data_IF_071447652108
#
_entry.id   IF_071447652108
#
_cell.length_a   1.000
_cell.length_b   1.000
_cell.length_c   1.000
_cell.angle_alpha   90.00
_cell.angle_beta   90.00
_cell.angle_gamma   90.00
#
_symmetry.space_group_name_H-M   'P 1'
#
loop_
_entity.id
_entity.type
_entity.pdbx_description
1 polymer ?
#
# COMPACT_ATOMS: atom_id res chain seq x y z
N UNK A 1 2.79 -15.96 19.60
CA UNK A 1 1.72 -14.75 18.45
C UNK A 1 2.04 -13.29 18.88
N UNK A 2 2.35 -12.87 19.58
CA UNK A 2 2.25 -11.62 20.48
C UNK A 2 3.86 -10.50 19.45
N UNK A 3 4.53 -11.67 19.10
CA UNK A 3 6.13 -10.85 18.31
C UNK A 3 5.59 -10.92 17.29
N UNK A 4 4.91 -11.15 16.47
CA UNK A 4 3.97 -11.20 14.96
C UNK A 4 3.49 -9.86 14.71
N UNK A 5 2.60 -10.06 15.56
CA UNK A 5 1.59 -8.52 15.76
C UNK A 5 2.58 -7.38 15.76
N UNK A 6 3.20 -7.20 16.89
CA UNK A 6 4.12 -5.89 16.95
C UNK A 6 5.00 -5.59 16.04
N UNK A 7 5.57 -6.64 15.12
CA UNK A 7 6.27 -6.42 13.65
C UNK A 7 5.27 -5.94 12.47
N UNK A 8 3.83 -6.67 12.36
CA UNK A 8 2.89 -5.92 11.11
C UNK A 8 2.29 -4.89 11.49
N UNK A 9 2.14 -4.22 12.80
CA UNK A 9 0.94 -3.74 13.55
C UNK A 9 2.34 -2.40 13.57
N UNK A 10 3.27 -2.32 13.97
CA UNK A 10 3.96 -0.59 14.34
C UNK A 10 3.89 0.23 13.13
N UNK A 11 3.24 0.94 13.34
CA UNK A 11 3.56 2.46 12.01
C UNK A 11 4.79 2.93 12.56
N UNK A 12 5.11 2.98 11.52
CA UNK A 12 6.83 3.51 10.56
C UNK A 12 6.51 4.91 10.45
N UNK A 13 7.02 5.65 11.81
CA UNK A 13 7.00 7.37 11.89
C UNK A 13 8.26 7.30 11.13
N UNK A 14 8.14 7.74 9.50
CA UNK A 14 9.37 9.21 9.34
C UNK A 14 8.76 10.21 8.97
N UNK A 15 9.70 11.30 8.64
CA UNK A 15 9.48 12.42 8.40
C UNK A 15 9.47 12.50 6.25
N UNK A 16 8.24 12.49 6.05
CA UNK A 16 8.22 12.69 4.63
C UNK A 16 6.84 13.58 4.14
N UNK A 17 7.00 14.34 2.85
CA UNK A 17 5.72 15.24 2.56
C UNK A 17 4.57 14.15 2.81
N UNK A 18 4.29 12.87 1.84
CA UNK A 18 3.14 11.89 2.56
C UNK A 18 2.57 11.22 4.15
N UNK A 19 3.92 11.58 4.93
CA UNK A 19 3.77 11.54 6.28
C UNK A 19 3.30 13.06 6.93
N UNK A 20 3.57 13.95 6.71
CA UNK A 20 3.16 15.48 7.14
C UNK A 20 2.04 15.76 6.23
N UNK A 21 1.59 15.20 5.43
CA UNK A 21 -0.05 15.42 4.35
C UNK A 21 -0.96 15.95 5.24
N UNK A 22 -1.86 15.97 5.45
CA UNK A 22 -3.83 16.18 6.44
C UNK A 22 -3.99 14.92 6.23
N UNK A 23 -4.31 14.36 7.04
CA UNK A 23 -5.04 12.39 7.02
C UNK A 23 -6.30 13.28 6.73
N UNK A 24 -6.93 14.04 6.15
CA UNK A 24 -8.45 14.34 5.43
C UNK A 24 -8.07 14.06 4.08
N UNK A 25 -7.23 13.99 3.65
CA UNK A 25 -6.74 14.00 1.97
C UNK A 25 -6.06 12.41 1.93
N UNK A 26 -5.70 11.65 3.03
CA UNK A 26 -5.18 10.16 2.81
C UNK A 26 -6.04 9.50 3.16
N UNK A 27 -7.02 9.65 3.61
CA UNK A 27 -8.51 8.67 3.97
C UNK A 27 -9.33 8.39 3.16
N UNK A 28 -9.01 9.72 2.12
CA UNK A 28 -10.80 9.77 1.13
C UNK A 28 -10.09 9.12 -0.08
N UNK A 29 -8.60 9.73 -0.68
CA UNK A 29 -7.64 9.41 -1.40
C UNK A 29 -7.20 7.58 -1.54
N UNK A 30 -6.85 7.05 -0.06
CA UNK A 30 -6.83 5.52 0.29
C UNK A 30 -8.08 4.92 -0.07
N UNK A 31 -9.51 5.07 0.34
CA UNK A 31 -10.68 4.84 0.28
C UNK A 31 -10.84 4.84 -1.83
N UNK A 32 -10.74 6.09 -2.69
CA UNK A 32 -10.61 6.01 -3.53
C UNK A 32 -10.55 5.44 -4.64
N UNK A 33 -8.38 5.27 -4.18
CA UNK A 33 -7.90 4.16 -4.81
C UNK A 33 -8.30 2.98 -4.35
N UNK A 34 -9.13 2.18 -3.24
CA UNK A 34 -9.34 0.84 -3.43
C UNK A 34 -10.48 1.02 -4.52
N UNK A 35 -11.41 1.73 -4.48
CA UNK A 35 -12.52 1.60 -5.40
C UNK A 35 -12.14 1.13 -7.13
N UNK A 36 -10.94 2.37 -7.33
CA UNK A 36 -10.84 1.94 -8.61
C UNK A 36 -10.24 0.92 -9.05
N UNK A 37 -9.35 0.54 -7.82
CA UNK A 37 -8.80 -0.95 -8.41
C UNK A 37 -9.41 -1.88 -8.38
N UNK A 38 -10.08 -2.28 -7.80
CA UNK A 38 -11.50 -2.93 -7.72
C UNK A 38 -12.48 -3.06 -8.66
N UNK A 39 -12.86 -2.12 -9.10
CA UNK A 39 -13.33 -1.77 -10.65
C UNK A 39 -12.30 -2.10 -11.55
N UNK A 40 -11.24 -2.52 -11.53
CA UNK A 40 -10.45 -2.43 -13.02
C UNK A 40 -10.99 -3.68 -13.26
N UNK A 41 -11.27 -4.05 -14.20
CA UNK A 41 -11.16 -5.21 -15.23
C UNK A 41 -10.05 -5.98 -15.02
N UNK A 42 -10.90 -6.96 -14.89
CA UNK A 42 -9.76 -8.75 -14.89
C UNK A 42 -9.07 -8.75 -16.53
N UNK A 43 -7.42 -8.74 -16.14
CA UNK A 43 -7.08 -8.26 -17.77
C UNK A 43 -7.04 -7.48 -18.48
N UNK A 44 -7.07 -6.49 -18.11
CA UNK A 44 -6.67 -4.90 -17.99
C UNK A 44 -5.25 -4.62 -17.75
N UNK A 45 -4.12 -5.41 -18.13
CA UNK A 45 -2.89 -5.26 -17.21
C UNK A 45 -2.38 -3.56 -17.68
N UNK A 46 -3.06 -3.05 -18.43
CA UNK A 46 -2.18 -1.23 -18.55
C UNK A 46 -2.79 -0.64 -17.93
N UNK A 47 -4.15 -0.71 -17.40
CA UNK A 47 -4.96 0.16 -16.12
C UNK A 47 -4.19 -0.18 -15.12
N UNK A 48 -3.84 -1.50 -14.98
CA UNK A 48 -3.53 -1.90 -13.67
C UNK A 48 -1.95 -1.71 -12.74
N UNK A 49 -1.07 -1.81 -14.49
CA UNK A 49 0.27 -1.09 -14.51
C UNK A 49 -0.18 0.47 -14.19
N UNK A 50 -0.61 1.12 -14.60
CA UNK A 50 -0.98 2.59 -14.37
C UNK A 50 -1.30 3.18 -12.48
N UNK A 51 -2.33 1.84 -12.32
CA UNK A 51 -2.58 2.13 -11.01
C UNK A 51 -1.41 1.82 -9.98
N UNK A 52 -0.37 0.88 -10.70
CA UNK A 52 0.93 0.52 -9.52
C UNK A 52 1.77 1.82 -9.65
N UNK A 53 1.68 2.61 -10.22
CA UNK A 53 2.62 4.22 -10.24
C UNK A 53 2.48 5.13 -8.86
N UNK A 54 1.38 5.33 -8.62
CA UNK A 54 1.24 6.07 -7.43
C UNK A 54 1.39 4.75 -6.15
N UNK A 55 1.15 3.79 -6.01
CA UNK A 55 1.94 3.15 -4.66
C UNK A 55 3.35 3.07 -4.97
N UNK A 56 3.76 2.74 -5.67
CA UNK A 56 5.71 2.99 -6.02
C UNK A 56 5.92 4.42 -6.08
N UNK A 57 5.57 5.53 -6.11
CA UNK A 57 5.67 6.91 -5.92
C UNK A 57 5.19 6.84 -4.39
N UNK A 58 4.46 6.50 -4.37
CA UNK A 58 4.08 6.57 -2.37
C UNK A 58 5.23 6.10 -1.85
N UNK A 59 5.13 5.03 -1.92
CA UNK A 59 6.27 4.08 -0.76
C UNK A 59 8.00 4.71 -1.28
N UNK A 60 8.12 5.63 -2.29
CA UNK A 60 9.20 6.03 -2.94
C UNK A 60 9.54 7.69 -1.88
N UNK A 61 8.38 8.26 -1.84
CA UNK A 61 8.41 9.89 -1.15
C UNK A 61 8.14 9.50 -0.04
N UNK A 62 7.39 8.60 0.35
CA UNK A 62 7.47 7.75 2.13
C UNK A 62 8.55 7.12 2.85
N UNK A 63 9.87 7.51 2.06
CA UNK A 63 10.97 6.76 2.30
C UNK A 63 10.77 6.01 3.67
N UNK A 64 9.74 4.86 3.21
CA UNK A 64 9.94 3.38 4.04
C UNK A 64 10.94 2.29 3.57
N UNK A 65 11.16 2.55 1.94
CA UNK A 65 12.39 1.44 1.91
C UNK A 65 11.53 0.01 0.99
N UNK A 66 11.89 -0.19 -0.31
CA UNK A 66 11.35 -1.15 -0.94
C UNK A 66 10.75 -2.57 0.50
N UNK A 67 11.57 -2.66 1.34
CA UNK A 67 12.47 -4.18 1.60
C UNK A 67 10.46 -3.98 3.10
N UNK A 68 11.16 -2.73 3.60
CA UNK A 68 9.33 -2.74 4.39
C UNK A 68 7.87 -3.13 4.00
N UNK A 69 7.90 -2.07 2.70
CA UNK A 69 6.64 -2.57 1.49
C UNK A 69 6.74 -3.88 1.39
N UNK A 70 7.43 -4.56 0.89
CA UNK A 70 7.32 -5.94 0.61
C UNK A 70 7.04 -7.26 1.52
N UNK A 71 7.77 -7.00 2.66
CA UNK A 71 7.31 -7.80 3.93
C UNK A 71 5.66 -7.55 4.52
N UNK A 72 4.78 -6.27 4.23
CA UNK A 72 4.01 -5.66 4.80
C UNK A 72 3.12 -6.57 3.86
N UNK A 73 3.59 -6.85 2.21
CA UNK A 73 2.31 -7.43 1.59
C UNK A 73 2.41 -9.04 1.88
N UNK A 74 3.42 -9.71 2.67
CA UNK A 74 3.34 -11.20 2.66
C UNK A 74 2.10 -11.39 3.62
N UNK A 75 1.56 -10.52 4.20
CA UNK A 75 0.27 -10.89 5.03
C UNK A 75 -1.13 -11.37 3.81
N UNK A 76 -0.66 -10.44 2.46
CA UNK A 76 -1.55 -10.98 1.65
C UNK A 76 -1.42 -12.13 0.85
N UNK A 77 -0.04 -12.20 0.78
CA UNK A 77 0.54 -13.66 0.00
C UNK A 77 -0.39 -14.90 0.08
N UNK A 78 -0.99 -15.56 1.09
CA UNK A 78 -1.77 -16.85 1.48
C UNK A 78 -3.04 -16.42 0.71
N UNK A 79 -3.68 -15.33 0.70
CA UNK A 79 -4.67 -14.77 -0.08
C UNK A 79 -4.99 -15.59 -1.51
N UNK A 80 -3.40 -15.15 -1.92
CA UNK A 80 -3.10 -14.74 -3.54
C UNK A 80 -2.89 -16.10 -3.96
N UNK A 81 -2.41 -17.06 -3.34
CA UNK A 81 -1.81 -18.29 -3.51
C UNK A 81 -3.12 -19.16 -3.78
N UNK A 82 -4.18 -18.83 -2.85
CA UNK A 82 -5.33 -20.14 -2.46
C UNK A 82 -6.28 -19.62 -3.49
N UNK A 83 -6.46 -18.31 -4.19
CA UNK A 83 -7.40 -17.92 -5.22
C UNK A 83 -7.08 -18.43 -6.68
#
# INVERSE_FOLDING_TARGET
>A
MAALTAVVERYAERDSVLHRADARAKVPAAIAYIFAITSTREGDWLTLLLLAVPVVLGAFVSKLGPWFVLRRTFLALPFVLAA
#
